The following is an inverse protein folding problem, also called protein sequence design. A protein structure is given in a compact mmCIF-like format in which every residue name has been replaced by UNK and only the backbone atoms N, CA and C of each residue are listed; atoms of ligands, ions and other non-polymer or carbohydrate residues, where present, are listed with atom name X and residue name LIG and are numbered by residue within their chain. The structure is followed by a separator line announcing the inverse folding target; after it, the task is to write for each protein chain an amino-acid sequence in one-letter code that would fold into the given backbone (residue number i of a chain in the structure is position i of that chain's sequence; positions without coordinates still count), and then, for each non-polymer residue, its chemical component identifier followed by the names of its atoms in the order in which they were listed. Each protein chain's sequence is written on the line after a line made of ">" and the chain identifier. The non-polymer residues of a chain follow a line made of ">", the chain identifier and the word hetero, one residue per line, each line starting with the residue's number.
data_IF_524918590862
#
_entry.id   IF_524918590862
#
_cell.length_a   1.000
_cell.length_b   1.000
_cell.length_c   1.000
_cell.angle_alpha   90.00
_cell.angle_beta   90.00
_cell.angle_gamma   90.00
#
_symmetry.space_group_name_H-M   'P 1'
#
loop_
_entity.id
_entity.type
_entity.pdbx_description
1 polymer ?
#
# COMPACT_ATOMS: atom_id res chain seq x y z
N UNK A 1 -2.26 22.34 5.43
CA UNK A 1 -3.92 22.66 5.09
C UNK A 1 -3.50 23.36 3.80
N UNK A 2 -4.01 24.41 4.58
CA UNK A 2 -4.74 25.53 3.65
C UNK A 2 -3.90 25.75 2.19
N UNK A 3 -2.28 25.68 2.53
CA UNK A 3 -1.72 25.51 1.28
C UNK A 3 -1.86 24.95 0.17
N UNK A 4 -2.10 23.69 0.48
CA UNK A 4 -2.27 22.22 0.03
C UNK A 4 -4.09 22.20 -0.60
N UNK A 5 -4.79 22.84 0.23
CA UNK A 5 -6.17 22.92 -0.29
C UNK A 5 -6.51 23.81 -1.34
N UNK A 6 -5.71 24.98 -1.57
CA UNK A 6 -6.11 26.40 -1.89
C UNK A 6 -5.47 26.77 -3.03
N UNK A 7 -3.76 26.11 -3.38
CA UNK A 7 -2.43 26.26 -3.73
C UNK A 7 -2.33 25.18 -4.99
N UNK A 8 -2.69 23.53 -4.58
CA UNK A 8 -1.92 22.62 -5.14
C UNK A 8 -3.29 22.46 -6.01
N UNK A 9 -3.02 22.34 -7.89
CA UNK A 9 -4.22 22.46 -8.46
C UNK A 9 -4.99 20.92 -8.38
N UNK A 10 -4.28 19.93 -8.51
CA UNK A 10 -4.54 18.31 -8.56
C UNK A 10 -5.51 18.33 -8.02
N UNK A 11 -6.70 18.11 -8.27
CA UNK A 11 -8.08 17.30 -7.77
C UNK A 11 -8.59 16.24 -8.29
N UNK A 12 -8.00 15.26 -8.57
CA UNK A 12 -8.38 13.95 -9.06
C UNK A 12 -8.26 12.98 -7.76
N UNK A 13 -9.25 11.57 -7.84
CA UNK A 13 -9.29 10.80 -7.01
C UNK A 13 -9.35 10.81 -5.45
N UNK A 14 -8.87 10.42 -4.27
CA UNK A 14 -9.08 11.06 -2.92
C UNK A 14 -8.50 12.28 -2.64
N UNK A 15 -7.33 12.89 -3.89
CA UNK A 15 -7.13 14.19 -2.99
C UNK A 15 -8.16 15.42 -3.83
N UNK A 16 -8.41 14.87 -4.71
CA UNK A 16 -9.85 15.83 -5.13
C UNK A 16 -11.21 15.78 -3.91
N UNK A 17 -11.54 14.93 -3.60
CA UNK A 17 -12.47 14.53 -2.29
C UNK A 17 -12.30 14.72 -0.89
N UNK A 18 -10.98 14.20 -1.23
CA UNK A 18 -10.43 14.87 0.54
C UNK A 18 -10.39 16.70 0.41
N UNK A 19 -9.56 17.15 -0.47
CA UNK A 19 -9.77 18.63 -0.51
C UNK A 19 -11.27 19.59 -0.18
N UNK A 20 -11.93 18.74 -1.38
CA UNK A 20 -13.29 19.01 -1.05
C UNK A 20 -14.27 18.85 0.08
N UNK A 21 -13.69 17.71 0.80
CA UNK A 21 -14.34 17.78 2.49
C UNK A 21 -13.74 18.77 2.93
N UNK A 22 -11.84 19.05 3.19
CA UNK A 22 -11.84 20.01 4.44
C UNK A 22 -12.07 21.25 3.62
N UNK A 23 -12.69 21.50 2.48
CA UNK A 23 -13.43 23.26 1.81
C UNK A 23 -14.70 23.49 2.63
N UNK A 24 -15.42 22.03 3.15
CA UNK A 24 -16.26 22.20 3.84
C UNK A 24 -16.37 21.99 5.33
N UNK A 25 -14.74 21.77 5.77
CA UNK A 25 -15.37 22.16 7.33
C UNK A 25 -14.46 20.65 7.71
N UNK A 26 -14.56 19.66 7.08
CA UNK A 26 -14.43 18.03 7.37
C UNK A 26 -12.55 18.11 7.78
N UNK A 27 -12.11 17.39 8.87
CA UNK A 27 -10.82 17.75 9.52
C UNK A 27 -10.63 16.12 9.10
N UNK A 28 -9.14 15.38 8.98
CA UNK A 28 -8.83 14.03 8.76
C UNK A 28 -8.95 13.55 10.24
N UNK A 29 -9.50 12.50 10.39
CA UNK A 29 -9.21 11.34 9.06
C UNK A 29 -11.07 11.46 8.34
N UNK A 30 -11.95 12.63 8.59
CA UNK A 30 -13.18 12.46 7.89
C UNK A 30 -12.92 13.08 6.88
N UNK A 31 -12.11 14.06 6.22
CA UNK A 31 -11.70 14.57 4.84
C UNK A 31 -11.34 13.13 4.23
N UNK A 32 -10.86 12.22 4.77
CA UNK A 32 -10.04 11.04 3.89
C UNK A 32 -11.79 9.84 3.88
N UNK A 33 -12.54 9.96 4.57
CA UNK A 33 -12.88 8.55 4.97
C UNK A 33 -14.60 9.53 4.43
N UNK A 34 -15.06 10.70 4.45
CA UNK A 34 -16.63 10.94 3.98
C UNK A 34 -16.83 10.90 2.37
N UNK A 35 -17.40 10.27 1.83
CA UNK A 35 -17.91 10.27 0.42
C UNK A 35 -16.54 10.00 -0.27
N UNK A 36 -15.96 9.25 0.28
CA UNK A 36 -15.04 8.60 -0.43
C UNK A 36 -14.56 7.82 -1.10
N UNK A 37 -14.91 7.12 -2.18
CA UNK A 37 -15.23 6.18 -3.23
C UNK A 37 -13.42 5.60 -3.52
N UNK A 38 -12.44 6.46 -3.09
CA UNK A 38 -11.18 6.39 -3.33
C UNK A 38 -10.33 6.19 -2.34
N UNK A 39 -10.73 5.64 -1.14
CA UNK A 39 -9.92 5.94 0.21
C UNK A 39 -9.25 4.29 -0.05
N UNK A 40 -9.81 3.22 -0.47
CA UNK A 40 -9.08 1.70 -0.75
C UNK A 40 -7.68 1.70 -2.02
N UNK A 41 -7.58 3.19 -2.44
CA UNK A 41 -6.69 3.44 -3.64
C UNK A 41 -5.22 2.84 -3.18
N UNK A 42 -4.44 3.38 -3.79
CA UNK A 42 -2.67 3.36 -3.96
C UNK A 42 -2.32 4.32 -3.52
N UNK A 43 -2.90 5.72 -3.41
CA UNK A 43 -2.32 7.15 -3.07
C UNK A 43 -1.33 7.32 -1.73
N UNK A 44 -1.88 6.62 -0.97
CA UNK A 44 -1.70 6.51 0.55
C UNK A 44 -0.06 5.79 0.81
N UNK A 45 -0.36 4.20 0.05
CA UNK A 45 1.29 3.93 0.60
C UNK A 45 2.05 4.18 -0.58
N UNK A 46 1.90 4.42 -1.91
CA UNK A 46 3.13 4.42 -2.76
C UNK A 46 3.74 5.81 -2.43
N UNK A 47 4.00 6.74 -0.95
CA UNK A 47 4.49 7.56 -0.70
C UNK A 47 4.94 7.54 0.57
N UNK A 48 4.89 6.41 1.00
CA UNK A 48 5.50 5.49 2.47
C UNK A 48 6.87 6.02 2.78
N UNK A 49 7.65 5.45 1.63
CA UNK A 49 9.70 5.88 1.17
C UNK A 49 9.81 6.76 2.08
N UNK A 50 9.49 8.17 2.41
CA UNK A 50 9.72 9.39 3.36
C UNK A 50 9.68 9.10 4.58
N UNK A 51 8.65 8.06 5.05
CA UNK A 51 8.57 8.10 6.77
C UNK A 51 9.28 7.26 7.12
N UNK A 52 9.79 5.90 6.04
CA UNK A 52 10.29 4.90 6.41
C UNK A 52 11.64 5.70 6.29
N UNK A 53 12.45 6.11 5.58
CA UNK A 53 13.41 6.98 5.76
C UNK A 53 14.04 7.60 6.49
N UNK A 54 12.98 8.54 7.18
CA UNK A 54 13.36 9.32 8.31
C UNK A 54 12.93 8.59 9.46
N UNK A 55 12.58 7.07 9.89
CA UNK A 55 12.82 6.20 10.49
C UNK A 55 13.38 4.68 10.29
N UNK A 56 14.34 4.79 10.07
CA UNK A 56 15.25 3.88 9.57
C UNK A 56 15.20 2.47 10.98
N UNK A 57 14.60 1.18 10.59
CA UNK A 57 15.17 0.42 11.77
C UNK A 57 14.00 0.58 12.68
N UNK A 58 13.13 1.50 12.19
CA UNK A 58 12.18 1.66 13.62
C UNK A 58 11.04 2.11 12.92
N UNK A 59 9.97 0.80 12.86
CA UNK A 59 8.77 0.45 11.88
C UNK A 59 7.45 1.28 12.90
N UNK A 60 7.62 1.09 14.36
CA UNK A 60 6.26 1.84 15.15
C UNK A 60 6.63 3.46 15.09
N UNK A 61 7.64 3.72 14.68
CA UNK A 61 7.81 5.11 14.38
C UNK A 61 7.24 5.73 12.82
N UNK A 62 7.56 4.87 11.65
CA UNK A 62 7.62 5.12 10.55
C UNK A 62 6.06 4.82 10.03
N UNK A 63 5.14 4.02 10.90
CA UNK A 63 4.12 3.38 10.75
C UNK A 63 3.34 4.72 11.24
N UNK A 64 3.50 5.54 12.41
CA UNK A 64 2.98 6.49 12.86
C UNK A 64 2.66 7.74 11.68
N UNK A 65 3.69 8.19 11.67
CA UNK A 65 3.87 9.24 10.50
C UNK A 65 3.35 8.61 9.16
N UNK A 66 3.22 7.92 8.56
CA UNK A 66 2.60 6.95 7.71
C UNK A 66 1.25 7.25 7.54
N UNK A 67 0.54 6.40 9.01
CA UNK A 67 -1.15 7.06 8.87
C UNK A 67 -1.41 8.16 9.15
N UNK A 68 -0.92 8.94 9.99
CA UNK A 68 -1.20 10.51 10.04
C UNK A 68 -1.18 11.07 8.51
N UNK A 69 -0.37 10.49 7.78
CA UNK A 69 -0.61 11.31 6.30
C UNK A 69 -1.75 10.37 6.02
N UNK A 70 -2.04 8.87 5.37
CA UNK A 70 -2.02 8.46 5.11
C UNK A 70 -4.07 8.68 5.38
N UNK A 71 -4.54 8.57 6.77
CA UNK A 71 -5.83 9.08 7.17
C UNK A 71 -5.70 10.89 6.76
N UNK A 72 -5.70 11.55 5.79
CA UNK A 72 -5.85 12.80 5.27
C UNK A 72 -6.90 13.05 4.43
N UNK A 73 -5.97 11.76 3.41
CA UNK A 73 -7.23 11.38 2.14
C UNK A 73 -7.52 10.22 2.34
N UNK A 74 -7.34 8.82 2.57
CA UNK A 74 -7.99 7.42 2.64
C UNK A 74 -8.23 7.45 4.04
N UNK A 75 -8.56 8.29 5.16
CA UNK A 75 -9.23 8.04 6.31
C UNK A 75 -9.19 6.54 6.67
N UNK A 76 -9.79 5.89 6.82
CA UNK A 76 -9.53 4.71 7.85
C UNK A 76 -9.72 3.43 6.42
N UNK A 77 -9.61 3.56 5.32
CA UNK A 77 -9.77 2.66 4.39
C UNK A 77 -8.59 1.91 4.21
N UNK A 78 -8.76 0.46 3.11
CA UNK A 78 -7.45 0.17 3.14
C UNK A 78 -6.63 0.44 2.60
N UNK A 79 -6.31 1.59 1.79
CA UNK A 79 -5.02 2.69 1.77
C UNK A 79 -4.27 2.84 2.57
N UNK A 80 -5.00 2.76 3.89
CA UNK A 80 -4.01 3.11 5.07
C UNK A 80 -4.27 2.29 6.02
N UNK A 81 -4.35 0.96 5.71
CA UNK A 81 -3.55 -0.28 5.70
C UNK A 81 -2.62 -0.41 5.09
N UNK A 82 -2.32 -0.41 3.84
CA UNK A 82 -1.42 -0.65 3.24
C UNK A 82 -0.50 0.60 3.44
N UNK A 83 -0.85 1.16 3.77
CA UNK A 83 0.61 2.84 3.91
C UNK A 83 1.30 2.29 5.14
N UNK A 84 0.15 1.52 6.49
CA UNK A 84 1.02 1.10 7.43
C UNK A 84 1.73 -0.22 7.17
N UNK A 85 1.19 -1.18 6.50
CA UNK A 85 2.02 -2.44 5.80
C UNK A 85 3.28 -1.95 5.53
N UNK A 86 3.56 -1.63 4.28
CA UNK A 86 4.23 -0.95 3.45
C UNK A 86 5.35 -0.17 4.26
N UNK A 87 5.29 0.68 4.90
CA UNK A 87 5.85 1.40 5.87
C UNK A 87 6.79 0.91 7.05
N UNK A 88 6.01 -0.57 7.43
CA UNK A 88 6.82 -1.15 8.30
C UNK A 88 7.85 -1.90 7.75
N UNK A 89 7.53 -2.77 6.37
CA UNK A 89 8.15 -3.30 5.78
C UNK A 89 9.79 -2.75 5.06
N UNK A 90 9.40 -1.25 4.70
CA UNK A 90 10.61 -0.47 4.00
C UNK A 90 11.51 0.11 5.45
N UNK A 91 10.93 0.47 6.69
CA UNK A 91 11.66 0.87 7.65
C UNK A 91 12.50 -0.35 8.32
N UNK A 92 12.00 -1.56 8.35
CA UNK A 92 12.53 -2.88 8.69
C UNK A 92 13.39 -3.47 7.55
N UNK A 93 13.76 -3.08 6.67
CA UNK A 93 14.07 -3.53 5.36
C UNK A 93 15.85 -2.53 5.17
N UNK A 94 16.28 -1.75 6.27
CA UNK A 94 16.84 -0.68 6.57
C UNK A 94 17.99 -1.91 7.69
N UNK A 95 17.54 -3.16 8.02
CA UNK A 95 18.69 -3.76 8.73
C UNK A 95 18.14 -5.27 8.87
N UNK A 96 16.93 -5.28 7.66
CA UNK A 96 16.34 -6.98 7.57
C UNK A 96 16.63 -7.26 6.07
N UNK A 97 17.33 -8.63 5.74
CA UNK A 97 17.20 -8.91 4.12
C UNK A 97 16.21 -10.10 3.99
N UNK A 98 15.54 -10.57 4.82
CA UNK A 98 15.00 -11.50 4.67
C UNK A 98 13.20 -11.25 4.57
N UNK A 99 12.83 -11.24 3.01
CA UNK A 99 11.67 -10.80 2.36
C UNK A 99 10.84 -11.33 3.45
N UNK A 100 10.43 -12.68 3.77
CA UNK A 100 9.62 -13.54 4.48
C UNK A 100 9.38 -12.63 5.49
N UNK A 101 10.53 -12.53 6.51
CA UNK A 101 10.53 -11.56 7.71
C UNK A 101 9.86 -10.31 7.75
N UNK A 102 10.44 -9.57 6.54
CA UNK A 102 9.82 -8.29 6.45
C UNK A 102 8.22 -8.54 6.18
N UNK A 103 7.84 -9.06 5.79
CA UNK A 103 6.46 -9.07 5.07
C UNK A 103 5.44 -9.67 6.55
N UNK A 104 6.03 -10.80 7.21
CA UNK A 104 5.13 -10.72 8.75
C UNK A 104 5.43 -9.89 9.39
N UNK A 105 6.32 -8.76 9.72
CA UNK A 105 6.72 -7.67 10.54
C UNK A 105 5.20 -6.69 9.85
N UNK A 106 5.18 -6.38 8.49
CA UNK A 106 4.08 -5.37 8.00
C UNK A 106 2.76 -6.33 8.59
N UNK A 107 2.97 -7.39 8.23
CA UNK A 107 1.46 -8.17 8.62
C UNK A 107 1.18 -8.31 10.09
N UNK A 108 2.06 -7.79 11.03
CA UNK A 108 1.82 -7.64 12.22
C UNK A 108 1.26 -6.85 12.90
N UNK A 109 1.29 -5.51 11.93
CA UNK A 109 0.86 -4.13 12.20
C UNK A 109 -0.39 -3.75 11.59
N UNK A 110 -1.02 -4.31 10.96
CA UNK A 110 -2.74 -4.31 10.25
C UNK A 110 -3.70 -4.86 10.56
N UNK A 111 -4.67 -4.72 10.71
CA UNK A 111 -6.23 -5.65 11.06
C UNK A 111 -5.73 -7.25 10.53
N UNK A 112 -6.25 -8.25 11.09
CA UNK A 112 -6.01 -9.96 10.37
C UNK A 112 -6.82 -10.07 9.49
N UNK A 113 -8.58 -8.83 9.39
CA UNK A 113 -9.49 -9.19 8.40
C UNK A 113 -8.94 -8.45 7.55
N UNK A 114 -8.11 -7.45 7.43
CA UNK A 114 -8.59 -6.37 6.50
C UNK A 114 -8.32 -6.53 4.85
N UNK A 115 -8.59 -6.37 3.97
CA UNK A 115 -8.08 -6.87 2.36
C UNK A 115 -6.80 -6.83 2.22
N UNK A 116 -5.88 -5.35 2.45
CA UNK A 116 -4.63 -5.77 2.33
C UNK A 116 -4.28 -7.16 3.47
N UNK A 117 -4.42 -7.63 4.35
CA UNK A 117 -3.89 -9.09 4.82
C UNK A 117 -3.91 -9.77 4.37
N UNK A 118 -5.33 -10.06 4.07
CA UNK A 118 -6.08 -11.09 2.98
C UNK A 118 -5.21 -11.21 1.94
N UNK A 119 -4.80 -10.67 0.73
CA UNK A 119 -4.06 -10.33 -0.45
C UNK A 119 -2.79 -10.92 0.06
N UNK A 120 -1.88 -10.51 0.97
CA UNK A 120 -0.85 -10.61 0.97
C UNK A 120 -1.01 -12.17 1.83
N UNK A 121 -1.57 -12.73 2.37
CA UNK A 121 -1.67 -13.96 2.95
C UNK A 121 -2.11 -14.90 2.00
N UNK A 122 -2.89 -14.61 0.46
CA UNK A 122 -3.10 -15.59 -0.35
C UNK A 122 -1.86 -15.61 -1.09
N UNK A 123 -1.08 -14.59 -1.47
CA UNK A 123 -0.06 -14.71 -2.04
C UNK A 123 1.51 -15.68 -1.41
N UNK A 124 1.50 -15.26 -0.20
CA UNK A 124 2.17 -16.53 0.95
C UNK A 124 1.63 -17.77 0.72
N UNK A 125 0.52 -18.05 0.80
CA UNK A 125 -0.52 -19.62 0.49
C UNK A 125 0.80 -19.59 -0.90
N UNK A 126 -0.03 -19.16 -2.13
CA UNK A 126 0.71 -19.95 -3.15
C UNK A 126 2.27 -19.89 -3.77
N UNK A 127 3.35 -19.18 -2.75
CA UNK A 127 4.68 -18.84 -2.47
C UNK A 127 5.05 -20.08 -1.94
N UNK A 128 4.45 -20.54 -0.57
CA UNK A 128 4.55 -21.45 0.02
C UNK A 128 4.13 -23.03 -0.76
N UNK A 129 3.66 -23.27 -1.30
CA UNK A 129 2.99 -24.12 -2.04
C UNK A 129 3.59 -24.05 -3.79
N UNK A 130 4.44 -23.59 -3.96
CA UNK A 130 5.40 -23.52 -5.30
C UNK A 130 4.72 -23.17 -6.27
N UNK A 131 3.71 -22.50 -6.14
CA UNK A 131 2.58 -21.66 -7.36
C UNK A 131 3.25 -20.98 -8.02
N UNK A 132 2.81 -21.34 -9.64
CA UNK A 132 3.55 -20.12 -10.47
C UNK A 132 3.23 -19.01 -10.23
N UNK A 133 4.19 -17.85 -10.86
CA UNK A 133 3.96 -16.85 -10.01
C UNK A 133 2.87 -15.84 -10.58
N UNK A 134 2.87 -16.49 -12.25
CA UNK A 134 1.29 -15.51 -13.24
C UNK A 134 0.14 -16.50 -12.41
N UNK A 135 0.10 -17.80 -11.86
CA UNK A 135 -0.90 -18.31 -11.66
C UNK A 135 -1.41 -17.62 -10.14
N UNK A 136 -0.36 -17.29 -9.33
CA UNK A 136 -0.17 -16.69 -8.21
C UNK A 136 -1.36 -15.11 -8.71
N UNK A 137 -0.47 -14.34 -9.46
CA UNK A 137 -1.02 -12.71 -9.93
C UNK A 137 -2.43 -13.10 -10.37
N UNK A 138 -2.94 -14.56 -10.90
CA UNK A 138 -4.46 -14.32 -11.30
C UNK A 138 -5.55 -14.85 -10.43
N UNK A 139 -4.76 -15.20 -9.68
CA UNK A 139 -5.64 -15.48 -8.12
C UNK A 139 -5.87 -14.01 -7.46
N UNK A 140 -4.72 -13.37 -7.27
CA UNK A 140 -5.21 -12.16 -6.79
C UNK A 140 -6.23 -11.19 -7.18
N UNK A 141 -5.78 -11.18 -8.36
CA UNK A 141 -7.19 -10.50 -9.15
C UNK A 141 -7.94 -10.88 -9.11
N UNK A 142 -8.14 -12.25 -9.15
CA UNK A 142 -10.12 -12.61 -8.76
C UNK A 142 -10.24 -12.65 -7.63
N UNK A 143 -9.22 -12.47 -6.49
CA UNK A 143 -9.78 -12.49 -5.15
C UNK A 143 -10.28 -10.85 -4.92
N UNK A 144 -9.54 -9.98 -5.43
CA UNK A 144 -10.23 -8.47 -5.32
C UNK A 144 -10.84 -7.96 -6.81
N UNK A 145 -11.62 -8.75 -7.15
CA UNK A 145 -12.53 -8.79 -8.66
C UNK A 145 -13.71 -7.22 -8.07
N UNK A 146 -13.87 -7.84 -6.78
CA UNK A 146 -15.12 -7.22 -5.92
C UNK A 146 -14.87 -5.05 -6.05
N UNK A 147 -13.48 -5.24 -5.91
CA UNK A 147 -12.82 -4.16 -5.55
C UNK A 147 -12.79 -3.22 -7.19
N UNK A 148 -12.24 -3.39 -7.93
CA UNK A 148 -11.96 -3.13 -9.27
C UNK A 148 -10.26 -2.86 -9.41
N UNK A 149 -10.24 -1.83 -9.98
CA UNK A 149 -8.40 -1.70 -10.57
C UNK A 149 -8.19 -0.16 -9.61
N UNK A 150 -6.68 -0.43 -9.39
CA UNK A 150 -5.84 0.89 -9.57
C UNK A 150 -6.66 0.84 -7.40
N UNK A 151 -6.41 -0.24 -6.98
CA UNK A 151 -7.06 -0.57 -5.03
C UNK A 151 -5.67 -1.41 -4.71
N UNK A 152 -5.48 -0.85 -3.87
CA UNK A 152 -4.47 -0.97 -2.67
C UNK A 152 -4.04 -2.53 -2.48
N UNK A 153 -5.22 -3.42 -1.83
CA UNK A 153 -4.94 -4.59 -1.88
C UNK A 153 -4.17 -5.63 -2.91
N UNK A 154 -4.28 -5.60 -3.48
CA UNK A 154 -4.23 -5.90 -5.09
C UNK A 154 -2.67 -5.61 -4.98
N UNK A 155 -2.35 -4.52 -5.19
CA UNK A 155 -1.43 -3.92 -6.18
C UNK A 155 0.21 -3.65 -4.72
N UNK A 156 -0.49 -3.92 -3.43
CA UNK A 156 0.52 -4.36 -2.27
C UNK A 156 1.02 -5.76 -2.44
N UNK A 157 0.17 -6.55 -2.79
CA UNK A 157 0.50 -7.97 -3.30
C UNK A 157 1.26 -8.05 -4.33
N UNK A 158 0.77 -7.47 -5.16
CA UNK A 158 1.87 -7.50 -6.30
C UNK A 158 3.18 -7.05 -6.34
N UNK A 159 3.52 -6.02 -5.66
CA UNK A 159 5.23 -5.35 -4.53
C UNK A 159 5.34 -6.64 -4.27
N UNK A 160 4.53 -6.85 -3.23
CA UNK A 160 5.73 -8.39 -2.76
C UNK A 160 5.87 -9.68 -3.67
N UNK A 161 4.90 -9.76 -4.01
CA UNK A 161 4.87 -11.21 -5.50
C UNK A 161 6.74 -10.55 -5.99
N UNK A 162 6.30 -9.59 -6.46
CA UNK A 162 7.84 -9.03 -7.03
C UNK A 162 9.32 -9.39 -6.40
N UNK A 163 9.17 -8.94 -5.02
CA UNK A 163 10.04 -9.60 -4.02
C UNK A 163 10.20 -11.10 -3.67
N UNK A 164 9.24 -11.63 -3.49
CA UNK A 164 9.09 -13.20 -3.02
C UNK A 164 9.91 -13.65 -4.32
N UNK A 165 9.19 -14.06 -5.64
CA UNK A 165 9.69 -14.83 -6.39
C UNK A 165 10.67 -14.04 -7.34
N UNK A 166 11.43 -13.05 -7.46
CA UNK A 166 12.39 -12.22 -7.74
C UNK A 166 13.80 -12.64 -6.93
N UNK A 167 13.42 -13.52 -5.51
CA UNK A 167 14.55 -14.46 -4.68
C UNK A 167 15.85 -13.46 -4.18
N UNK A 168 15.22 -12.20 -4.15
CA UNK A 168 16.69 -11.40 -4.10
C UNK A 168 17.04 -10.51 -5.13
N UNK A 169 16.84 -10.90 -6.63
CA UNK A 169 17.24 -10.44 -7.87
C UNK A 169 16.30 -8.64 -7.62
N UNK A 170 17.10 -7.34 -7.70
CA UNK A 170 16.49 -6.10 -7.92
C UNK A 170 15.56 -6.23 -9.12
N UNK A 171 16.78 -6.87 -9.89
CA UNK A 171 15.67 -6.38 -11.41
C UNK A 171 14.83 -7.55 -11.84
N UNK A 172 14.99 -8.53 -11.30
CA UNK A 172 13.82 -9.76 -11.48
C UNK A 172 12.63 -9.27 -10.38
N UNK A 173 12.91 -8.92 -9.54
CA UNK A 173 11.80 -8.48 -8.52
C UNK A 173 11.00 -7.40 -9.17
N UNK A 174 11.45 -6.34 -9.75
CA UNK A 174 10.84 -5.35 -10.49
C UNK A 174 10.25 -5.56 -11.73
N UNK A 175 10.91 -6.41 -12.28
CA UNK A 175 10.14 -6.62 -13.30
C UNK A 175 8.88 -7.70 -13.12
N UNK A 176 8.98 -8.16 -12.41
CA UNK A 176 7.53 -9.42 -11.97
C UNK A 176 6.72 -8.56 -11.10
N UNK A 177 6.84 -7.59 -10.74
CA UNK A 177 5.88 -6.78 -10.01
C UNK A 177 5.30 -5.94 -10.94
N UNK A 178 6.05 -5.03 -12.37
CA UNK A 178 5.82 -4.27 -13.45
C UNK A 178 4.62 -5.35 -14.28
N UNK A 179 4.89 -6.69 -14.36
CA UNK A 179 4.39 -7.75 -14.95
C UNK A 179 2.80 -8.53 -14.71
N UNK A 180 2.59 -8.13 -13.05
CA UNK A 180 1.38 -7.73 -12.52
C UNK A 180 0.31 -7.26 -13.49
N UNK A 181 0.95 -6.24 -14.00
CA UNK A 181 -0.19 -5.38 -14.27
C UNK A 181 -0.91 -4.44 -13.12
N UNK A 182 -2.14 -3.76 -13.43
CA UNK A 182 -2.51 -2.80 -13.25
C UNK A 182 -1.81 -1.39 -12.95
N UNK A 183 -1.50 -0.57 -11.44
CA UNK A 183 -0.99 0.34 -11.09
C UNK A 183 1.08 0.28 -11.24
N UNK A 184 1.40 -0.11 -12.37
CA UNK A 184 2.36 -0.59 -12.62
C UNK A 184 3.79 0.33 -12.14
N UNK A 185 3.48 1.85 -12.14
CA UNK A 185 4.79 2.28 -11.91
C UNK A 185 4.92 2.70 -10.66
N UNK A 186 4.10 2.57 -9.39
CA UNK A 186 3.86 2.76 -8.46
C UNK A 186 3.96 1.30 -8.03
N UNK A 187 3.68 0.13 -8.15
CA UNK A 187 4.40 -1.24 -7.85
C UNK A 187 5.59 -1.42 -7.68
N UNK A 188 6.12 -0.77 -9.26
CA UNK A 188 7.53 -1.45 -9.69
C UNK A 188 8.34 -0.20 -9.10
N UNK A 189 8.12 0.95 -8.65
CA UNK A 189 8.86 2.06 -7.83
C UNK A 189 9.14 2.12 -6.29
N UNK A 190 8.18 1.27 -5.43
CA UNK A 190 7.73 0.80 -4.38
C UNK A 190 8.57 -0.12 -4.24
#
# INVERSE_FOLDING_TARGET
>A
GEYWIDSIPPHWNEYGICKGNMRGGLVPPLSGEYHNDWKDSNGAWIRTEIWAGMAPASPDTAIRYAREDACVDHGSGEGTYAAIFVAAVESAAFVLNDIRALIDIGLSKIPEKCRVAQSIRLLLDCYDNGVDWKVCRNRLVEDSADLGWFEAPCNVAFAMLGMLYGEGDFKRSMILAINCGDDTDCTGAT
#
